data_IF_525295056892
#
_entry.id   IF_525295056892
#
_cell.length_a   1.000
_cell.length_b   1.000
_cell.length_c   1.000
_cell.angle_alpha   90.00
_cell.angle_beta   90.00
_cell.angle_gamma   90.00
#
_symmetry.space_group_name_H-M   'P 1'
#
loop_
_entity.id
_entity.type
_entity.pdbx_description
1 polymer ?
#
# COMPACT_ATOMS: atom_id res chain seq x y z
N UNK A 1 -13.92 13.80 9.22
CA UNK A 1 -13.59 15.16 10.08
C UNK A 1 -12.39 16.19 9.82
N UNK A 2 -11.21 15.77 10.57
CA UNK A 2 -10.20 16.48 10.84
C UNK A 2 -9.79 17.28 9.13
N UNK A 3 -9.43 16.62 7.95
CA UNK A 3 -9.26 17.07 6.80
C UNK A 3 -10.30 17.96 6.03
N UNK A 4 -11.53 17.66 6.75
CA UNK A 4 -12.68 18.94 6.19
C UNK A 4 -12.33 20.07 7.31
N UNK A 5 -11.46 19.99 8.17
CA UNK A 5 -11.61 21.72 9.38
C UNK A 5 -13.01 20.98 10.38
N UNK A 6 -13.77 20.26 10.90
CA UNK A 6 -14.77 19.75 11.33
C UNK A 6 -14.48 19.68 12.52
N UNK A 7 -14.67 19.90 13.80
CA UNK A 7 -14.04 19.72 14.89
C UNK A 7 -15.02 19.10 15.24
N UNK A 8 -14.19 17.77 16.01
CA UNK A 8 -15.15 16.19 16.21
C UNK A 8 -14.72 15.71 17.57
N UNK A 9 -15.12 14.72 18.10
CA UNK A 9 -14.88 13.97 19.57
C UNK A 9 -15.30 12.28 19.15
N UNK A 10 -14.17 11.47 19.67
CA UNK A 10 -14.09 10.55 19.62
C UNK A 10 -14.91 9.74 20.59
N UNK A 11 -15.58 8.23 20.31
CA UNK A 11 -15.74 7.60 22.20
C UNK A 11 -16.59 6.29 21.31
N UNK A 12 -15.65 5.34 22.16
CA UNK A 12 -16.02 3.79 21.11
C UNK A 12 -16.16 2.91 22.44
N UNK A 13 -16.86 1.78 22.55
CA UNK A 13 -16.20 0.89 23.62
C UNK A 13 -17.48 -0.06 23.06
N UNK A 14 -16.89 -1.67 23.44
CA UNK A 14 -17.66 -2.73 22.68
C UNK A 14 -19.26 -2.69 22.38
N UNK A 15 -19.65 -2.54 23.69
CA UNK A 15 -21.16 -2.09 23.62
C UNK A 15 -21.91 -1.10 23.40
N UNK A 16 -21.47 -0.23 24.44
CA UNK A 16 -21.70 1.53 24.63
C UNK A 16 -22.45 1.52 26.14
N UNK A 17 -22.55 0.40 26.60
CA UNK A 17 -23.71 0.53 28.13
C UNK A 17 -22.15 0.78 29.44
N UNK A 18 -20.96 0.66 28.59
CA UNK A 18 -19.73 0.68 30.22
C UNK A 18 -20.29 1.82 30.48
N UNK A 19 -19.56 2.12 32.06
CA UNK A 19 -19.29 3.32 32.38
C UNK A 19 -18.39 3.94 32.25
N UNK A 20 -17.51 4.16 31.59
CA UNK A 20 -16.69 4.48 30.44
C UNK A 20 -17.27 6.11 29.55
N UNK A 21 -18.04 4.59 28.75
CA UNK A 21 -18.66 5.45 27.40
C UNK A 21 -20.11 6.25 27.78
N UNK A 22 -20.73 5.72 29.51
CA UNK A 22 -21.89 6.43 29.47
C UNK A 22 -21.29 7.98 29.99
N UNK A 23 -20.42 7.85 30.70
CA UNK A 23 -20.31 8.55 31.62
C UNK A 23 -19.35 10.25 30.63
N UNK A 24 -18.73 9.63 29.78
CA UNK A 24 -18.14 10.52 28.43
C UNK A 24 -19.04 10.95 27.37
N UNK A 25 -19.96 10.01 26.66
CA UNK A 25 -21.29 10.75 26.22
C UNK A 25 -22.57 11.86 27.23
N UNK A 26 -22.31 11.85 28.49
CA UNK A 26 -23.65 12.35 29.09
C UNK A 26 -22.06 13.93 28.98
N UNK A 27 -20.73 14.09 29.23
CA UNK A 27 -19.90 15.10 29.30
C UNK A 27 -19.98 15.65 27.86
N UNK A 28 -19.99 14.80 26.77
CA UNK A 28 -20.58 15.32 25.40
C UNK A 28 -21.72 16.12 25.19
N UNK A 29 -22.82 15.77 25.58
CA UNK A 29 -23.69 16.01 25.63
C UNK A 29 -24.10 17.49 26.43
N UNK A 30 -23.95 17.22 27.67
CA UNK A 30 -23.52 19.04 27.84
C UNK A 30 -22.26 20.01 27.69
N UNK A 31 -21.15 19.44 27.21
CA UNK A 31 -20.27 20.27 26.39
C UNK A 31 -20.05 20.17 24.97
N UNK A 32 -20.17 19.65 24.63
CA UNK A 32 -20.02 19.28 23.27
C UNK A 32 -18.76 18.70 22.33
N UNK A 33 -18.08 18.32 23.75
CA UNK A 33 -16.75 18.16 23.92
C UNK A 33 -16.48 16.38 24.61
N UNK A 34 -15.32 15.48 24.01
CA UNK A 34 -15.12 14.45 24.84
C UNK A 34 -13.11 14.40 24.39
N UNK A 35 -12.75 14.41 26.09
CA UNK A 35 -11.30 14.42 25.76
C UNK A 35 -10.49 13.33 26.11
N UNK A 36 -9.28 12.51 25.54
CA UNK A 36 -8.73 11.37 25.86
C UNK A 36 -7.37 11.67 26.74
N UNK A 37 -7.16 10.63 27.48
CA UNK A 37 -5.98 10.61 27.65
C UNK A 37 -4.52 10.56 27.02
N UNK A 38 -3.83 11.26 26.21
CA UNK A 38 -3.11 10.90 25.64
C UNK A 38 -1.48 10.78 26.31
N UNK A 39 -1.25 10.12 27.78
CA UNK A 39 -0.20 10.07 28.25
C UNK A 39 0.95 9.46 27.49
N UNK A 40 0.44 8.38 26.65
CA UNK A 40 1.35 7.24 25.86
C UNK A 40 2.34 8.20 24.45
N UNK A 41 1.26 9.84 24.33
CA UNK A 41 1.95 10.47 23.28
C UNK A 41 3.45 11.35 24.13
N UNK A 42 4.39 11.80 23.31
CA UNK A 42 5.20 12.39 23.58
C UNK A 42 5.83 13.98 22.75
N UNK A 43 5.90 14.92 22.98
CA UNK A 43 6.04 15.90 21.98
C UNK A 43 7.83 15.58 21.96
N UNK A 44 7.91 15.60 20.10
CA UNK A 44 9.24 15.01 19.56
C UNK A 44 10.58 16.01 20.21
N UNK A 45 9.97 17.35 20.45
CA UNK A 45 11.17 18.14 21.43
C UNK A 45 11.64 17.74 22.64
N UNK A 46 10.95 16.74 23.18
CA UNK A 46 11.29 16.24 24.35
C UNK A 46 12.20 15.06 24.44
N UNK A 47 12.06 14.28 23.28
CA UNK A 47 12.34 13.28 22.70
C UNK A 47 14.00 12.88 22.12
N UNK A 48 14.95 12.46 23.57
CA UNK A 48 16.67 12.93 22.90
C UNK A 48 16.96 11.62 22.14
N UNK A 49 17.03 12.33 20.57
CA UNK A 49 17.78 11.97 19.19
C UNK A 49 19.15 11.58 19.42
N UNK A 50 19.52 10.39 19.35
CA UNK A 50 20.80 10.16 18.86
C UNK A 50 21.26 11.12 17.67
N UNK A 51 22.68 11.30 17.68
CA UNK A 51 23.24 12.44 16.77
C UNK A 51 23.50 11.83 15.75
N UNK A 52 23.70 10.84 15.72
CA UNK A 52 24.18 9.58 14.02
C UNK A 52 22.46 9.96 13.38
N UNK A 53 21.32 9.61 14.31
CA UNK A 53 20.13 9.08 13.89
C UNK A 53 19.66 10.51 13.54
N UNK A 54 19.71 11.65 14.07
CA UNK A 54 19.63 13.10 13.58
C UNK A 54 19.78 12.90 12.46
N UNK A 55 21.72 12.92 12.44
CA UNK A 55 22.14 13.34 10.99
C UNK A 55 21.47 12.57 9.63
N UNK A 56 21.24 11.27 9.93
CA UNK A 56 20.51 10.54 8.92
C UNK A 56 19.28 11.00 8.78
N UNK A 57 18.68 11.17 9.48
CA UNK A 57 17.04 11.87 8.98
C UNK A 57 17.27 13.18 8.12
N UNK A 58 18.00 14.24 8.47
CA UNK A 58 18.78 15.33 8.11
C UNK A 58 18.64 15.19 7.20
N UNK A 59 19.42 14.09 6.46
CA UNK A 59 20.32 13.84 5.23
C UNK A 59 19.00 12.88 4.07
N UNK A 60 17.89 12.13 4.81
CA UNK A 60 17.13 11.54 3.67
C UNK A 60 16.45 12.99 3.58
N UNK A 61 16.07 14.02 4.38
CA UNK A 61 14.58 14.84 4.25
C UNK A 61 15.48 16.26 3.08
N UNK A 62 16.77 16.42 3.17
CA UNK A 62 17.53 17.15 2.15
C UNK A 62 17.41 16.76 0.41
N UNK A 63 18.13 15.31 0.72
CA UNK A 63 18.03 14.40 -0.51
C UNK A 63 16.53 14.17 -0.82
N UNK A 64 15.51 13.96 -0.28
CA UNK A 64 14.16 14.43 -0.82
C UNK A 64 13.84 15.64 -1.45
N UNK A 65 13.94 16.84 -0.98
CA UNK A 65 13.99 18.33 -1.44
C UNK A 65 14.78 18.39 -2.20
N UNK A 66 15.89 17.87 -2.33
CA UNK A 66 16.66 17.99 -3.88
C UNK A 66 16.46 16.72 -4.99
N UNK A 67 16.38 16.08 -4.88
CA UNK A 67 16.42 14.64 -5.71
C UNK A 67 14.86 15.03 -6.29
N UNK A 68 13.90 15.04 -5.71
CA UNK A 68 12.40 15.19 -5.26
C UNK A 68 12.21 13.42 -5.72
N UNK A 69 10.50 13.16 -5.23
CA UNK A 69 10.15 11.85 -5.90
C UNK A 69 8.61 12.48 -6.44
N UNK A 70 8.20 11.31 -7.07
CA UNK A 70 7.26 11.40 -7.92
C UNK A 70 6.13 9.83 -7.82
N UNK A 71 4.90 10.32 -6.88
CA UNK A 71 3.66 9.27 -6.80
C UNK A 71 2.72 9.36 -7.96
N UNK A 72 2.96 8.50 -8.55
CA UNK A 72 2.30 7.98 -9.91
C UNK A 72 0.80 7.25 -9.35
N UNK A 73 0.05 8.58 -9.64
CA UNK A 73 -1.48 7.85 -9.41
C UNK A 73 -2.32 7.44 -10.32
N UNK A 74 -3.07 6.24 -10.77
CA UNK A 74 -3.77 5.73 -11.46
C UNK A 74 -5.04 6.03 -11.29
N UNK A 75 -5.68 7.10 -11.79
CA UNK A 75 -7.09 8.00 -11.70
C UNK A 75 -7.22 8.09 -9.78
N UNK A 76 -7.29 9.47 -9.44
CA UNK A 76 -7.56 9.96 -7.60
C UNK A 76 -8.81 9.78 -7.27
N UNK A 77 -8.84 8.91 -6.16
CA UNK A 77 -9.98 9.35 -5.24
C UNK A 77 -10.68 8.35 -5.47
N UNK A 78 -9.96 7.09 -4.93
CA UNK A 78 -10.67 5.16 -5.45
C UNK A 78 -12.27 5.03 -4.18
N UNK A 79 -13.61 4.90 -4.71
CA UNK A 79 -14.70 5.16 -4.17
C UNK A 79 -15.16 6.20 -3.08
N UNK A 80 -14.68 7.55 -3.28
CA UNK A 80 -14.68 8.61 -2.71
C UNK A 80 -14.15 9.05 -1.10
N UNK A 81 -12.80 8.28 -1.14
CA UNK A 81 -11.81 8.02 0.08
C UNK A 81 -11.54 9.55 0.14
N UNK A 82 -12.55 10.38 0.70
CA UNK A 82 -11.66 11.78 0.69
C UNK A 82 -10.61 11.90 1.18
N UNK A 83 -10.54 11.25 2.14
CA UNK A 83 -9.04 11.18 3.37
C UNK A 83 -7.53 10.79 2.68
N UNK A 84 -7.59 10.13 1.74
CA UNK A 84 -6.57 9.28 0.78
C UNK A 84 -6.39 10.47 0.05
N UNK A 85 -6.75 11.44 -0.81
CA UNK A 85 -6.38 12.55 -1.29
C UNK A 85 -5.14 13.17 -0.77
N UNK A 86 -3.84 13.86 -0.84
CA UNK A 86 -3.56 14.89 -0.60
C UNK A 86 -3.54 15.73 -1.25
N UNK A 87 -3.83 17.26 -0.99
CA UNK A 87 -3.52 18.19 -1.61
C UNK A 87 -2.58 18.70 -1.99
N UNK A 88 -2.43 18.96 -3.61
CA UNK A 88 -0.79 19.06 -4.22
C UNK A 88 0.16 20.32 -3.20
N UNK A 89 -0.64 21.17 -3.10
CA UNK A 89 -0.15 22.04 -2.38
C UNK A 89 0.67 21.99 -0.66
N UNK A 90 0.08 21.31 0.03
CA UNK A 90 0.67 20.65 1.28
C UNK A 90 1.55 19.19 0.72
N UNK A 91 1.39 18.54 -0.34
CA UNK A 91 2.37 17.45 -0.97
C UNK A 91 3.65 17.97 -1.02
N UNK A 92 3.53 19.10 -2.16
CA UNK A 92 5.09 19.47 -2.91
C UNK A 92 6.10 20.27 -2.04
N UNK A 93 5.63 21.02 -1.28
CA UNK A 93 6.65 21.50 -0.16
C UNK A 93 7.69 20.18 0.90
N UNK A 94 7.16 19.19 0.79
CA UNK A 94 8.15 18.01 1.19
C UNK A 94 9.21 17.31 0.01
N UNK A 95 9.11 17.93 -1.27
CA UNK A 95 9.75 17.53 -2.49
C UNK A 95 9.05 16.36 -2.79
N UNK A 96 8.04 15.74 -2.81
CA UNK A 96 6.88 14.57 -3.46
C UNK A 96 6.09 15.89 -4.24
N UNK A 97 5.88 15.07 -5.68
CA UNK A 97 5.07 15.51 -6.19
C UNK A 97 4.41 14.45 -6.90
N UNK A 98 2.77 14.81 -7.69
CA UNK A 98 1.84 13.70 -8.10
C UNK A 98 2.15 14.09 -9.49
N UNK A 99 2.51 12.28 -10.29
CA UNK A 99 1.98 12.35 -11.57
C UNK A 99 0.62 11.93 -11.75
N UNK A 100 -0.27 12.06 -12.46
CA UNK A 100 -1.57 11.54 -12.62
C UNK A 100 -1.59 10.99 -13.78
N UNK A 101 -1.78 9.74 -13.54
CA UNK A 101 -1.58 8.36 -14.25
C UNK A 101 -2.81 8.51 -15.00
N UNK A 102 -3.19 7.63 -15.86
CA UNK A 102 -4.59 7.05 -15.93
C UNK A 102 -4.61 5.24 -16.35
N UNK A 103 -5.87 4.91 -15.61
CA UNK A 103 -6.30 3.54 -15.30
C UNK A 103 -6.51 3.02 -17.05
N UNK A 104 -6.86 3.72 -18.23
CA UNK A 104 -7.29 3.78 -19.14
C UNK A 104 -5.75 3.52 -20.05
N UNK A 105 -4.73 3.88 -19.72
CA UNK A 105 -3.41 3.68 -19.98
C UNK A 105 -2.58 2.37 -19.78
N UNK A 106 -2.98 2.14 -18.22
CA UNK A 106 -2.52 0.80 -17.68
C UNK A 106 -3.98 -0.15 -18.50
N UNK A 107 -4.66 0.05 -18.68
CA UNK A 107 -4.92 -1.36 -19.58
C UNK A 107 -5.06 -0.99 -21.06
N UNK A 108 -4.49 -0.02 -21.59
CA UNK A 108 -3.91 -0.04 -23.02
C UNK A 108 -2.47 -0.68 -22.66
N UNK A 109 -1.86 -0.56 -21.60
CA UNK A 109 -0.63 -0.82 -21.93
C UNK A 109 -0.59 -2.73 -21.28
N UNK A 110 -1.09 -2.46 -20.67
CA UNK A 110 -1.74 -4.31 -20.69
C UNK A 110 -2.09 -5.26 -21.60
N UNK A 111 -2.98 -4.30 -22.71
CA UNK A 111 -2.92 -5.26 -24.03
C UNK A 111 -1.48 -5.74 -24.67
N UNK A 112 -0.82 -4.23 -24.57
CA UNK A 112 0.31 -4.34 -25.28
C UNK A 112 1.43 -5.40 -25.17
N UNK A 113 1.53 -5.97 -23.68
CA UNK A 113 2.46 -6.90 -23.28
C UNK A 113 2.39 -8.11 -23.88
N UNK A 114 3.27 -9.16 -24.25
CA UNK A 114 3.33 -10.10 -25.21
C UNK A 114 2.48 -11.09 -24.36
N UNK A 115 2.19 -12.32 -24.61
CA UNK A 115 1.50 -13.37 -23.70
C UNK A 115 2.98 -14.51 -23.46
N UNK A 116 4.43 -14.35 -24.08
CA UNK A 116 5.22 -14.43 -23.76
C UNK A 116 5.95 -14.02 -22.70
N UNK A 117 5.92 -12.86 -22.40
CA UNK A 117 6.42 -11.92 -20.74
C UNK A 117 5.72 -12.17 -20.27
N UNK A 118 3.91 -12.31 -20.12
CA UNK A 118 3.16 -12.56 -19.27
C UNK A 118 3.26 -14.29 -18.78
N UNK A 119 3.81 -15.02 -19.38
CA UNK A 119 4.22 -16.27 -19.22
C UNK A 119 5.38 -16.78 -18.44
N UNK A 120 5.96 -15.73 -19.04
CA UNK A 120 7.80 -15.38 -18.39
C UNK A 120 7.54 -15.11 -16.14
N UNK A 121 6.94 -14.24 -16.16
CA UNK A 121 6.23 -13.99 -15.33
C UNK A 121 5.68 -15.08 -14.38
N UNK A 122 4.59 -16.13 -14.96
CA UNK A 122 3.83 -16.89 -14.09
C UNK A 122 5.09 -17.73 -14.32
N UNK A 123 5.65 -18.52 -15.04
CA UNK A 123 6.91 -19.38 -14.42
C UNK A 123 7.54 -18.68 -13.55
N UNK A 124 7.65 -17.61 -13.69
CA UNK A 124 8.63 -17.52 -12.35
C UNK A 124 7.88 -17.21 -11.19
N UNK A 125 6.99 -16.96 -11.21
CA UNK A 125 5.74 -17.36 -9.25
C UNK A 125 5.98 -18.79 -9.37
N UNK A 126 5.35 -19.53 -10.55
CA UNK A 126 5.71 -21.54 -9.91
C UNK A 126 7.51 -21.54 -9.60
N UNK A 127 7.82 -21.00 -10.26
CA UNK A 127 9.65 -21.44 -9.86
C UNK A 127 9.48 -21.07 -8.40
N UNK A 128 9.13 -20.15 -7.87
CA UNK A 128 9.69 -19.37 -6.42
C UNK A 128 8.54 -19.98 -5.33
N UNK A 129 7.94 -21.21 -6.07
CA UNK A 129 6.97 -22.09 -5.58
C UNK A 129 5.54 -21.52 -4.47
N UNK A 130 5.21 -20.40 -5.21
CA UNK A 130 3.42 -19.75 -4.91
C UNK A 130 2.84 -20.99 -5.76
N UNK A 131 1.76 -21.00 -4.95
CA UNK A 131 0.99 -21.93 -4.73
C UNK A 131 -0.75 -20.50 -5.32
N UNK A 132 -0.83 -21.44 -6.44
CA UNK A 132 -2.29 -21.24 -7.07
C UNK A 132 -3.37 -22.24 -7.27
N UNK A 133 -4.84 -21.40 -6.70
CA UNK A 133 -5.70 -22.37 -6.03
C UNK A 133 -6.50 -22.05 -7.55
N UNK A 134 -6.56 -23.10 -9.07
CA UNK A 134 -7.48 -23.31 -9.85
C UNK A 134 -8.48 -23.55 -10.07
N UNK A 135 -9.35 -23.08 -10.66
CA UNK A 135 -10.67 -23.67 -11.48
C UNK A 135 -10.35 -23.71 -12.55
N UNK A 136 -11.55 -23.77 -13.37
CA UNK A 136 -12.13 -23.73 -15.07
C UNK A 136 -13.37 -22.49 -14.87
N UNK A 137 -13.70 -22.30 -14.25
CA UNK A 137 -15.12 -21.07 -14.33
C UNK A 137 -14.54 -20.22 -14.21
N UNK A 138 -14.24 -18.51 -15.05
CA UNK A 138 -13.69 -17.30 -14.31
C UNK A 138 -14.54 -16.41 -14.03
N UNK A 139 -16.24 -16.83 -13.96
CA UNK A 139 -16.96 -16.32 -13.09
C UNK A 139 -16.69 -16.63 -11.21
N UNK A 140 -16.70 -17.49 -10.82
CA UNK A 140 -16.29 -17.82 -9.74
C UNK A 140 -15.11 -18.74 -9.48
N UNK A 141 -14.21 -19.16 -9.93
CA UNK A 141 -12.80 -19.80 -9.59
C UNK A 141 -11.94 -18.53 -9.98
N UNK A 142 -10.51 -18.72 -9.65
CA UNK A 142 -9.26 -17.60 -9.82
C UNK A 142 -8.63 -19.56 -11.31
N UNK A 143 -8.44 -18.46 -12.42
CA UNK A 143 -8.37 -19.59 -13.53
C UNK A 143 -6.50 -18.80 -14.35
N UNK A 144 -6.11 -19.67 -14.72
CA UNK A 144 -4.81 -19.35 -14.98
C UNK A 144 -4.96 -18.14 -16.46
N UNK A 145 -5.70 -17.85 -17.02
CA UNK A 145 -6.15 -16.83 -17.95
C UNK A 145 -6.23 -15.66 -17.16
N UNK A 146 -6.36 -15.61 -15.97
CA UNK A 146 -6.77 -14.27 -15.36
C UNK A 146 -5.08 -13.92 -14.83
N UNK A 147 -4.71 -15.19 -14.32
CA UNK A 147 -3.31 -14.32 -13.50
C UNK A 147 -2.80 -14.34 -14.69
N UNK A 148 -2.20 -14.57 -15.88
CA UNK A 148 -1.81 -14.28 -16.95
C UNK A 148 -1.83 -12.77 -17.64
N UNK A 149 -3.68 -12.08 -17.03
CA UNK A 149 -3.58 -10.96 -17.59
C UNK A 149 -3.48 -10.20 -16.38
N UNK A 150 -2.93 -10.25 -15.14
CA UNK A 150 -2.07 -9.71 -13.71
C UNK A 150 -1.02 -9.69 -14.38
N UNK A 151 -0.56 -10.80 -14.59
CA UNK A 151 1.24 -10.80 -15.24
C UNK A 151 1.64 -9.57 -16.22
N UNK A 152 0.66 -9.05 -17.48
CA UNK A 152 0.58 -8.32 -18.02
C UNK A 152 0.29 -7.31 -17.38
N UNK A 153 -0.24 -6.93 -16.56
CA UNK A 153 -0.81 -5.56 -15.92
C UNK A 153 0.46 -5.48 -15.05
N UNK A 154 1.13 -6.17 -14.48
CA UNK A 154 2.29 -5.76 -13.59
C UNK A 154 3.28 -5.84 -14.37
N UNK A 155 3.60 -6.51 -15.68
CA UNK A 155 4.86 -5.82 -16.55
C UNK A 155 4.76 -4.41 -17.13
N UNK A 156 3.00 -3.89 -17.83
CA UNK A 156 2.76 -2.22 -17.45
C UNK A 156 3.08 -1.96 -16.79
N UNK A 157 2.59 -1.79 -15.41
CA UNK A 157 2.69 -1.37 -14.28
C UNK A 157 4.37 -0.68 -13.87
N UNK A 158 5.43 -1.57 -14.20
CA UNK A 158 6.72 -1.43 -13.92
C UNK A 158 7.31 -0.31 -14.81
N UNK A 159 6.90 -0.83 -16.51
CA UNK A 159 7.12 0.26 -17.55
C UNK A 159 6.94 1.90 -17.47
N UNK A 160 5.52 1.60 -16.69
CA UNK A 160 4.83 2.94 -16.93
C UNK A 160 5.43 3.65 -15.38
N UNK A 161 5.66 3.30 -14.07
CA UNK A 161 6.32 3.59 -13.68
C UNK A 161 8.01 4.17 -14.02
N UNK A 162 8.65 3.27 -15.25
CA UNK A 162 10.18 3.70 -15.63
C UNK A 162 9.80 4.85 -16.14
N UNK A 163 8.99 4.52 -17.26
CA UNK A 163 8.81 5.93 -18.46
C UNK A 163 8.73 7.38 -17.57
N UNK A 164 8.04 7.34 -16.83
CA UNK A 164 7.25 8.55 -16.04
C UNK A 164 8.19 9.02 -14.70
N UNK A 165 9.62 7.86 -14.15
CA UNK A 165 10.35 8.04 -13.17
C UNK A 165 9.28 8.05 -11.74
N UNK A 166 8.40 7.23 -11.81
CA UNK A 166 7.82 7.52 -10.78
C UNK A 166 8.54 6.61 -9.58
N UNK A 167 8.35 7.12 -8.30
CA UNK A 167 9.31 6.11 -7.23
C UNK A 167 8.19 5.47 -6.28
N UNK A 168 6.75 5.73 -6.33
CA UNK A 168 6.02 4.76 -6.20
C UNK A 168 4.78 5.18 -6.97
N UNK A 169 3.89 4.14 -6.94
CA UNK A 169 2.76 4.00 -7.96
C UNK A 169 2.03 3.17 -6.83
N UNK A 170 0.55 3.97 -7.35
CA UNK A 170 -0.90 3.64 -7.00
C UNK A 170 -1.72 3.46 -8.03
N UNK A 171 -2.37 2.18 -7.62
CA UNK A 171 -3.38 1.49 -8.36
C UNK A 171 -4.86 2.12 -7.97
N UNK A 172 -6.07 2.71 -8.52
CA UNK A 172 -6.60 2.84 -8.03
C UNK A 172 -7.98 1.76 -7.91
N UNK A 173 -7.85 1.19 -9.35
CA UNK A 173 -8.38 -0.68 -9.52
C UNK A 173 -10.06 -0.30 -9.42
N UNK A 174 -10.58 0.00 -8.45
CA UNK A 174 -12.02 0.55 -8.15
C UNK A 174 -12.83 1.56 -8.17
N UNK A 175 -13.43 2.32 -8.67
CA UNK A 175 -14.45 1.32 -10.06
C UNK A 175 -13.27 1.51 -11.24
N UNK A 176 -14.33 0.91 -12.29
CA UNK A 176 -13.76 0.97 -13.89
C UNK A 176 -12.53 0.43 -14.05
N UNK A 177 -11.55 0.03 -13.44
CA UNK A 177 -10.47 -0.93 -13.96
C UNK A 177 -11.04 -2.87 -13.73
N UNK A 178 -11.52 -2.69 -12.89
CA UNK A 178 -12.18 -4.33 -12.01
C UNK A 178 -13.15 -4.27 -13.40
N UNK A 179 -13.76 -3.69 -14.25
CA UNK A 179 -14.69 -4.08 -15.31
C UNK A 179 -13.83 -4.36 -16.67
N UNK A 180 -12.67 -4.32 -16.61
CA UNK A 180 -11.76 -4.74 -17.69
C UNK A 180 -10.60 -5.90 -17.58
N UNK A 181 -10.70 -5.71 -16.02
CA UNK A 181 -8.86 -6.42 -16.15
C UNK A 181 -9.45 -7.41 -14.31
N UNK A 182 -8.79 -8.53 -14.43
CA UNK A 182 -9.07 -9.19 -13.12
C UNK A 182 -8.48 -8.11 -11.85
N UNK A 183 -8.33 -8.13 -10.94
CA UNK A 183 -7.96 -7.47 -9.37
C UNK A 183 -6.40 -7.68 -9.72
N UNK A 184 -6.06 -6.23 -9.24
CA UNK A 184 -4.43 -5.97 -9.71
C UNK A 184 -3.62 -6.41 -7.63
N UNK A 185 -4.60 -7.21 -7.30
CA UNK A 185 -3.80 -7.79 -5.64
C UNK A 185 -2.49 -8.37 -6.31
N UNK A 186 -2.50 -9.48 -6.97
CA UNK A 186 -1.15 -9.49 -7.27
C UNK A 186 0.03 -9.21 -7.71
N UNK A 187 -0.47 -8.44 -9.05
CA UNK A 187 0.42 -7.12 -8.68
C UNK A 187 0.84 -6.20 -8.02
N UNK A 188 0.10 -5.81 -6.76
CA UNK A 188 0.15 -4.78 -5.93
C UNK A 188 1.04 -5.09 -4.77
N UNK A 189 1.32 -6.71 -4.02
CA UNK A 189 1.79 -7.37 -3.56
C UNK A 189 3.47 -7.74 -4.22
N UNK A 190 3.10 -7.95 -5.52
CA UNK A 190 4.78 -8.36 -6.31
C UNK A 190 5.27 -6.84 -6.37
N UNK A 191 4.58 -5.58 -6.73
CA UNK A 191 5.33 -4.34 -6.64
C UNK A 191 5.93 -4.37 -5.08
N UNK A 192 5.28 -4.03 -4.22
CA UNK A 192 5.57 -4.31 -2.67
C UNK A 192 6.65 -4.75 -3.01
N UNK A 193 7.32 -5.94 -3.03
CA UNK A 193 8.69 -7.11 -2.39
C UNK A 193 9.82 -6.93 -3.59
N UNK A 194 10.80 -6.83 -2.91
CA UNK A 194 11.82 -6.94 -3.53
C UNK A 194 12.39 -7.49 -4.60
N UNK A 195 12.09 -9.08 -4.00
CA UNK A 195 12.03 -10.28 -4.85
C UNK A 195 11.08 -10.63 -5.71
N UNK A 196 11.21 -9.99 -6.78
CA UNK A 196 9.95 -9.49 -7.75
C UNK A 196 10.22 -10.46 -9.45
N UNK A 197 9.36 -10.93 -10.06
CA UNK A 197 9.74 -11.07 -11.53
C UNK A 197 10.58 -10.01 -12.35
N UNK A 198 11.76 -10.46 -13.32
CA UNK A 198 12.43 -9.39 -13.69
C UNK A 198 11.37 -9.01 -14.77
N UNK A 199 11.45 -7.26 -15.06
CA UNK A 199 10.85 -6.67 -16.03
C UNK A 199 12.05 -6.10 -16.68
N UNK A 200 11.88 -5.64 -18.17
CA UNK A 200 12.80 -5.42 -19.25
C UNK A 200 11.92 -3.59 -19.28
N UNK A 201 13.27 -2.75 -19.71
CA UNK A 201 12.64 -1.26 -20.27
C UNK A 201 12.41 -1.71 -21.92
N UNK A 202 11.21 -0.79 -22.41
CA UNK A 202 10.70 -0.85 -23.34
C UNK A 202 11.54 -1.79 -24.85
N UNK A 203 12.90 -0.78 -24.52
CA UNK A 203 14.00 -0.87 -25.22
C UNK A 203 14.70 -2.16 -25.10
N UNK A 204 14.78 -3.47 -23.93
CA UNK A 204 14.97 -4.25 -23.54
C UNK A 204 16.29 -4.50 -23.14
N UNK A 205 17.07 -2.99 -22.95
CA UNK A 205 18.44 -2.92 -22.18
C UNK A 205 18.88 -3.11 -21.17
N UNK A 206 17.64 -2.41 -20.46
CA UNK A 206 17.53 -2.71 -18.91
C UNK A 206 16.59 -3.55 -18.23
N UNK A 207 17.31 -4.48 -16.93
CA UNK A 207 16.12 -4.98 -15.93
C UNK A 207 15.44 -3.66 -15.36
N UNK A 208 14.44 -3.84 -15.28
CA UNK A 208 13.70 -2.37 -14.25
C UNK A 208 13.87 -2.72 -12.22
N UNK A 209 14.23 -1.60 -11.91
CA UNK A 209 14.47 -1.80 -10.75
C UNK A 209 14.75 -3.07 -9.95
N UNK A 210 15.91 -4.15 -10.15
CA UNK A 210 16.14 -5.13 -9.80
C UNK A 210 16.52 -4.93 -8.41
N UNK A 211 15.97 -6.31 -7.85
CA UNK A 211 16.10 -6.29 -6.61
C UNK A 211 15.83 -5.45 -5.70
N UNK A 212 14.90 -4.66 -6.20
CA UNK A 212 13.87 -3.55 -5.24
C UNK A 212 13.07 -3.43 -5.40
N UNK A 213 12.02 -3.06 -4.41
CA UNK A 213 10.53 -2.66 -4.52
C UNK A 213 10.20 -1.91 -5.45
N UNK A 214 8.93 -1.65 -6.11
CA UNK A 214 8.62 -0.60 -6.40
C UNK A 214 7.11 -0.27 -5.36
N UNK A 215 7.35 0.73 -4.16
CA UNK A 215 6.29 1.08 -3.23
C UNK A 215 4.82 1.28 -4.21
N UNK A 216 3.80 0.09 -4.14
CA UNK A 216 2.36 0.46 -4.45
C UNK A 216 1.65 0.65 -3.12
N UNK A 217 0.80 1.69 -3.36
CA UNK A 217 -0.10 2.21 -2.84
C UNK A 217 -1.70 2.01 -2.73
N UNK A 218 -2.16 0.63 -2.04
CA UNK A 218 -4.09 -0.45 -3.41
C UNK A 218 -4.65 1.61 -2.78
N UNK A 219 -5.26 1.02 -3.93
CA UNK A 219 -6.95 2.21 -3.34
C UNK A 219 -6.07 3.63 -3.94
N UNK A 220 -5.39 4.08 -4.83
CA UNK A 220 -4.44 5.37 -4.75
C UNK A 220 -4.79 6.15 -3.39
N UNK A 221 -4.83 5.18 -2.28
CA UNK A 221 -4.61 5.83 -0.71
C UNK A 221 -2.96 6.41 -0.92
N UNK A 222 -3.18 8.21 -0.94
CA UNK A 222 -1.79 8.63 -1.36
C UNK A 222 -1.14 8.79 0.18
N UNK A 223 -1.92 8.83 0.76
CA UNK A 223 -1.81 8.94 2.55
C UNK A 223 -0.41 7.81 2.73
N UNK A 224 -1.26 6.81 2.71
CA UNK A 224 -0.11 5.26 2.69
C UNK A 224 1.11 5.20 1.55
N UNK A 225 0.57 5.46 -0.16
CA UNK A 225 1.68 5.83 -0.81
C UNK A 225 2.97 7.09 -0.04
N UNK A 226 2.52 7.92 0.43
CA UNK A 226 3.77 8.59 0.92
C UNK A 226 4.23 7.87 2.25
N UNK A 227 3.39 8.00 2.91
CA UNK A 227 4.01 7.11 3.83
C UNK A 227 5.13 5.55 4.00
N UNK A 228 4.26 4.55 2.99
CA UNK A 228 5.40 3.91 2.15
C UNK A 228 6.73 4.15 1.57
N UNK A 229 6.78 5.18 0.69
CA UNK A 229 7.61 5.76 0.02
C UNK A 229 8.23 6.19 1.87
N UNK A 230 8.40 7.03 2.31
CA UNK A 230 9.19 7.18 3.06
C UNK A 230 10.07 6.10 3.77
N UNK A 231 9.04 5.30 4.56
CA UNK A 231 9.10 4.05 4.89
C UNK A 231 10.64 3.29 4.04
N UNK A 232 10.18 3.20 3.07
CA UNK A 232 11.11 2.39 1.80
C UNK A 232 11.81 3.29 2.46
N UNK A 233 12.80 4.33 1.84
CA UNK A 233 13.98 5.54 2.02
C UNK A 233 14.45 5.31 3.84
N UNK A 234 13.56 5.07 4.62
CA UNK A 234 14.50 5.17 5.64
C UNK A 234 14.89 3.90 5.96
N UNK A 235 13.83 3.05 5.83
CA UNK A 235 14.56 1.19 5.44
C UNK A 235 15.34 0.74 4.88
N UNK A 236 15.79 1.13 3.71
CA UNK A 236 16.85 1.15 2.90
C UNK A 236 18.40 1.69 3.22
N UNK A 237 18.31 3.77 4.17
CA UNK A 237 19.25 3.81 4.52
C UNK A 237 19.88 3.08 5.51
N UNK A 238 18.89 2.82 6.49
CA UNK A 238 19.03 1.93 7.60
C UNK A 238 19.43 0.19 7.40
N UNK A 239 19.75 -0.11 6.28
CA UNK A 239 19.54 -1.89 6.18
C UNK A 239 18.65 -2.70 6.56
N UNK A 240 17.40 -2.14 6.64
CA UNK A 240 16.27 -2.87 7.33
C UNK A 240 15.24 -3.60 5.93
N UNK A 241 14.65 -4.15 6.34
CA UNK A 241 13.75 -4.49 5.31
C UNK A 241 12.83 -3.59 4.45
N UNK A 242 12.47 -3.52 3.21
CA UNK A 242 12.11 -2.72 2.28
C UNK A 242 10.57 -2.87 1.92
N UNK A 243 10.07 -4.39 2.28
CA UNK A 243 8.53 -4.55 1.67
C UNK A 243 7.98 -4.10 2.69
N UNK A 244 7.23 -3.62 2.08
CA UNK A 244 5.52 -2.41 2.96
C UNK A 244 4.42 -2.75 1.99
N UNK A 245 3.20 -2.43 3.08
CA UNK A 245 2.32 -2.34 2.12
C UNK A 245 1.64 -1.48 3.24
N UNK A 246 0.28 -1.07 2.86
CA UNK A 246 -0.65 -1.01 3.79
C UNK A 246 -1.67 -2.24 4.24
N UNK A 247 -2.44 -1.57 5.15
CA UNK A 247 -3.25 -2.43 5.89
C UNK A 247 -4.67 -1.80 6.54
N UNK A 248 -6.07 -2.44 6.18
CA UNK A 248 -6.77 -1.65 7.04
C UNK A 248 -6.66 -2.44 8.59
N UNK A 249 -7.13 -1.33 9.28
CA UNK A 249 -7.96 -1.73 10.56
C UNK A 249 -8.92 -2.42 10.75
N UNK A 250 -9.21 -4.00 10.20
CA UNK A 250 -10.72 -4.45 9.68
C UNK A 250 -11.61 -4.90 11.09
N UNK A 251 -10.58 -4.90 12.39
CA UNK A 251 -11.43 -5.64 13.18
C UNK A 251 -10.50 -5.24 14.83
N UNK A 252 -10.85 -5.55 15.63
CA UNK A 252 -10.14 -5.71 16.96
C UNK A 252 -11.24 -6.81 18.17
N UNK A 253 -10.75 -7.79 18.78
CA UNK A 253 -11.15 -8.41 19.84
C UNK A 253 -10.23 -8.63 20.76
N UNK A 254 -10.96 -9.27 21.93
CA UNK A 254 -9.68 -10.17 23.24
C UNK A 254 -9.43 -11.64 22.22
N UNK A 255 -7.78 -11.91 22.09
CA UNK A 255 -7.83 -12.73 21.64
C UNK A 255 -8.18 -14.34 22.08
N UNK A 256 -9.03 -14.87 20.87
CA UNK A 256 -10.02 -16.19 21.37
C UNK A 256 -8.51 -17.21 20.96
N UNK A 257 -7.57 -17.40 20.71
CA UNK A 257 -7.12 -17.83 20.12
C UNK A 257 -6.08 -18.81 21.16
N UNK A 258 -6.10 -17.85 22.37
CA UNK A 258 -5.00 -18.34 23.67
C UNK A 258 -3.45 -18.30 23.16
N UNK A 259 -3.29 -17.37 22.16
CA UNK A 259 -1.33 -16.87 22.13
C UNK A 259 -1.50 -15.28 22.83
N UNK A 260 -2.18 -14.63 23.66
CA UNK A 260 -2.54 -13.58 24.67
C UNK A 260 -3.90 -13.24 25.23
N UNK A 261 -3.44 -12.98 26.15
CA UNK A 261 -4.78 -12.36 27.19
C UNK A 261 -5.35 -11.10 26.82
N UNK A 262 -4.38 -10.61 25.67
CA UNK A 262 -4.42 -8.73 25.20
C UNK A 262 -6.00 -8.79 24.68
N UNK A 263 -6.36 -7.71 23.87
CA UNK A 263 -6.76 -7.27 23.00
C UNK A 263 -6.10 -6.78 21.74
N UNK A 264 -6.40 -7.71 20.62
CA UNK A 264 -5.70 -7.67 19.59
C UNK A 264 -6.19 -6.78 18.05
N UNK A 265 -5.67 -6.18 17.21
CA UNK A 265 -6.49 -6.26 16.52
C UNK A 265 -5.68 -6.88 14.95
N UNK A 266 -6.45 -6.46 14.08
CA UNK A 266 -6.33 -7.32 12.80
C UNK A 266 -6.50 -6.88 11.66
N UNK A 267 -5.21 -6.56 11.60
CA UNK A 267 -5.15 -5.86 10.15
C UNK A 267 -4.31 -6.81 8.96
N UNK A 268 -5.65 -6.36 7.86
CA UNK A 268 -6.02 -6.73 6.86
C UNK A 268 -6.15 -6.33 5.61
N UNK A 269 -5.23 -6.33 4.53
CA UNK A 269 -5.55 -5.47 3.16
C UNK A 269 -6.60 -5.70 2.35
N UNK A 270 -7.41 -5.34 1.82
CA UNK A 270 -8.12 -5.39 0.72
C UNK A 270 -7.74 -6.33 -0.93
N UNK A 271 -6.72 -6.86 -0.57
CA UNK A 271 -6.07 -7.21 -1.25
C UNK A 271 -5.01 -8.01 -1.31
N UNK A 272 -3.74 -7.92 -1.48
CA UNK A 272 -2.22 -8.52 -1.14
C UNK A 272 -1.31 -7.86 -0.49
N UNK A 273 -0.26 -8.73 0.23
CA UNK A 273 0.68 -8.35 1.01
C UNK A 273 1.96 -8.90 0.16
N UNK A 274 2.70 -8.06 -0.01
CA UNK A 274 4.10 -9.04 -0.15
C UNK A 274 4.74 -9.73 0.09
N UNK A 275 5.06 -10.94 -0.60
CA UNK A 275 5.55 -12.36 -0.34
C UNK A 275 6.24 -12.21 1.08
N UNK A 276 7.54 -11.18 0.96
CA UNK A 276 8.03 -11.00 2.48
C UNK A 276 7.70 -10.94 3.85
N UNK A 277 5.82 -10.47 4.13
CA UNK A 277 5.75 -10.61 5.36
C UNK A 277 4.85 -12.23 5.30
N UNK A 278 5.07 -13.07 4.21
CA UNK A 278 4.27 -14.35 4.72
C UNK A 278 5.27 -15.40 4.80
N UNK A 279 5.28 -16.16 5.89
CA UNK A 279 5.70 -17.31 6.65
C UNK A 279 6.24 -18.14 5.37
N UNK A 280 7.51 -18.46 5.00
CA UNK A 280 8.23 -18.93 4.02
C UNK A 280 8.44 -18.11 2.27
N UNK A 281 7.94 -16.54 2.85
CA UNK A 281 7.93 -16.27 1.65
C UNK A 281 7.28 -16.21 0.29
N UNK A 282 7.24 -16.50 -1.05
CA UNK A 282 6.65 -16.81 -2.32
C UNK A 282 6.10 -18.44 -2.15
N UNK A 283 7.30 -19.05 -1.51
CA UNK A 283 6.59 -20.67 -1.34
C UNK A 283 5.78 -20.52 -0.21
N UNK A 284 5.63 -19.57 0.64
CA UNK A 284 4.37 -19.67 1.88
C UNK A 284 2.98 -18.84 1.53
N UNK A 285 2.90 -18.43 0.32
CA UNK A 285 1.79 -17.58 -0.47
C UNK A 285 1.17 -18.03 -1.34
N UNK A 286 -0.25 -17.88 -1.57
CA UNK A 286 -1.24 -18.14 -1.85
C UNK A 286 -2.34 -17.16 -2.98
N UNK A 287 -2.48 -17.51 -4.12
CA UNK A 287 -3.40 -16.96 -5.08
C UNK A 287 -4.70 -17.74 -4.91
N UNK A 288 -5.90 -16.74 -4.35
CA UNK A 288 -7.39 -17.27 -4.62
C UNK A 288 -8.19 -16.51 -5.31
N UNK A 289 -9.75 -17.05 -5.74
CA UNK A 289 -10.50 -15.71 -6.05
C UNK A 289 -10.72 -15.08 -5.11
N UNK A 290 -10.25 -13.77 -5.35
CA UNK A 290 -11.43 -12.70 -4.72
C UNK A 290 -12.38 -12.46 -5.15
#
# INVERSE_FOLDING_TARGET
>A
MTKAGIKYSTLWSDDFTDKYFLGRLEKWLKTGKCSHATKHVKKFADVKVPAAVKKTGEKLAAELIKDKAILGVFDEGCMGMFNAIIPDHLLNPTGVFKERLSQSALYYESTQVTDKEAKEVYDWYIKKGMTFHLGKNEETELTKNQILLQCKMYIAAVRIADDFGCHTIGIQYQQGLKDLLPASDLVEGTLNNADRPPVKSRDGKRVLYKGQPIPHFNEVDECAGLDGLMTYRVHKEMKQPVENTLHDLRWGDWDQSGTTEDYVWVFLISGSAPPAHHIGGWKGSDGLRQ
#
